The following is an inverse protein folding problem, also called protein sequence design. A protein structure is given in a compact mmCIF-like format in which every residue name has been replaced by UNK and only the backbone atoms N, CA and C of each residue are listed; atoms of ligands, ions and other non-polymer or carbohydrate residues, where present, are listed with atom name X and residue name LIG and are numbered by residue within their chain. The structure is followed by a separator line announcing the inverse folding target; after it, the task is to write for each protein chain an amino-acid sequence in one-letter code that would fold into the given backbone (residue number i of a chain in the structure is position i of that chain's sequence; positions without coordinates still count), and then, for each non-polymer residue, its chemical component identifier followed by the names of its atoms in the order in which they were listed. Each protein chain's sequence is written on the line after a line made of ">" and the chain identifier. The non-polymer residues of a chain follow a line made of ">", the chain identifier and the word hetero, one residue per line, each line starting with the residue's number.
data_IF_464263628537
#
_entry.id   IF_464263628537
#
_cell.length_a   1.000
_cell.length_b   1.000
_cell.length_c   1.000
_cell.angle_alpha   90.00
_cell.angle_beta   90.00
_cell.angle_gamma   90.00
#
_symmetry.space_group_name_H-M   'P 1'
#
loop_
_entity.id
_entity.type
_entity.pdbx_description
1 polymer ?
#
# COMPACT_ATOMS: atom_id res chain seq x y z
N UNK A 1 15.55 11.25 -3.49
CA UNK A 1 15.21 10.24 -4.90
C UNK A 1 13.85 10.02 -5.51
N UNK A 2 14.20 9.81 -6.67
CA UNK A 2 13.86 9.96 -7.89
C UNK A 2 12.59 8.40 -8.12
N UNK A 3 11.89 7.61 -7.12
CA UNK A 3 11.10 6.59 -7.77
C UNK A 3 10.85 6.71 -9.31
N UNK A 4 11.40 5.53 -9.52
CA UNK A 4 10.59 4.97 -11.05
C UNK A 4 9.78 4.19 -11.03
N UNK A 5 8.73 4.14 -11.43
CA UNK A 5 7.49 3.47 -11.26
C UNK A 5 8.37 2.33 -11.91
N UNK A 6 8.37 1.04 -11.56
CA UNK A 6 8.21 -0.82 -11.89
C UNK A 6 6.99 -0.80 -12.40
N UNK A 7 6.66 -1.55 -13.73
CA UNK A 7 5.50 -1.72 -14.36
C UNK A 7 5.42 -3.04 -14.03
N UNK A 8 4.00 -3.04 -13.54
CA UNK A 8 3.28 -4.75 -12.99
C UNK A 8 2.41 -4.99 -13.76
N UNK A 9 2.42 -5.51 -14.71
CA UNK A 9 1.19 -5.76 -15.94
C UNK A 9 0.39 -7.03 -15.37
N UNK A 10 0.83 -7.26 -14.11
CA UNK A 10 0.04 -8.86 -13.50
C UNK A 10 -0.76 -9.91 -14.24
N UNK A 11 0.00 -9.93 -15.36
CA UNK A 11 0.39 -11.02 -16.24
C UNK A 11 0.50 -12.27 -15.74
N UNK A 12 1.63 -12.22 -14.89
CA UNK A 12 1.99 -14.19 -13.99
C UNK A 12 1.70 -13.23 -12.42
N UNK A 13 0.85 -13.54 -11.97
CA UNK A 13 -0.07 -12.89 -10.39
C UNK A 13 1.42 -13.29 -9.80
N UNK A 14 1.34 -14.75 -9.76
CA UNK A 14 2.38 -15.16 -8.30
C UNK A 14 3.54 -14.69 -8.84
N UNK A 15 3.91 -13.75 -9.32
CA UNK A 15 5.69 -13.54 -9.94
C UNK A 15 5.39 -11.77 -9.51
N UNK A 16 4.39 -11.29 -9.96
CA UNK A 16 4.52 -9.98 -10.07
C UNK A 16 3.99 -9.81 -8.11
N UNK A 17 2.81 -10.49 -7.70
CA UNK A 17 3.15 -10.47 -6.57
C UNK A 17 4.28 -10.38 -5.56
N UNK A 18 4.94 -11.52 -5.80
CA UNK A 18 6.41 -11.94 -5.02
C UNK A 18 7.22 -10.69 -5.20
N UNK A 19 7.20 -9.73 -6.52
CA UNK A 19 8.34 -8.90 -6.80
C UNK A 19 7.74 -7.66 -5.87
N UNK A 20 6.49 -7.22 -5.89
CA UNK A 20 5.88 -6.47 -5.24
C UNK A 20 6.29 -6.32 -3.64
N UNK A 21 6.20 -7.71 -3.44
CA UNK A 21 6.72 -7.88 -1.65
C UNK A 21 8.22 -7.33 -1.55
N UNK A 22 9.14 -7.85 -2.44
CA UNK A 22 10.22 -7.34 -2.60
C UNK A 22 10.39 -5.78 -2.43
N UNK A 23 9.81 -5.67 -3.29
CA UNK A 23 9.90 -4.01 -3.40
C UNK A 23 9.31 -2.95 -2.47
N UNK A 24 8.08 -3.93 -1.48
CA UNK A 24 7.76 -3.45 -0.46
C UNK A 24 8.72 -3.53 0.47
N UNK A 25 9.45 -4.60 0.65
CA UNK A 25 10.27 -4.61 1.69
C UNK A 25 11.56 -3.89 1.80
N UNK A 26 11.94 -3.50 0.58
CA UNK A 26 12.88 -2.55 -0.07
C UNK A 26 12.72 -1.36 0.43
N UNK A 27 11.26 -0.64 -0.29
CA UNK A 27 10.54 0.36 0.73
C UNK A 27 10.72 0.92 2.18
N UNK A 28 10.27 -0.05 2.33
CA UNK A 28 9.89 -0.21 4.43
C UNK A 28 11.24 -0.49 5.02
N UNK A 29 12.28 -0.53 4.30
CA UNK A 29 13.64 -1.07 5.15
C UNK A 29 14.39 0.07 5.76
N UNK A 30 14.93 -0.02 6.89
CA UNK A 30 15.53 1.16 8.17
C UNK A 30 14.01 2.45 8.40
N UNK A 31 12.88 2.04 8.09
CA UNK A 31 11.32 2.88 8.44
C UNK A 31 10.98 2.39 9.89
N UNK A 32 10.63 2.43 10.86
CA UNK A 32 9.89 2.39 12.05
C UNK A 32 8.67 3.20 12.17
N UNK A 33 8.53 3.79 12.24
CA UNK A 33 7.49 4.24 11.74
C UNK A 33 6.06 3.69 11.30
N UNK A 34 5.06 3.42 11.95
CA UNK A 34 3.89 2.68 11.51
C UNK A 34 2.97 3.52 10.67
N UNK A 35 2.65 4.57 11.40
CA UNK A 35 1.86 5.50 9.70
C UNK A 35 2.47 5.62 8.39
N UNK A 36 4.45 5.67 8.60
CA UNK A 36 4.58 6.46 7.58
C UNK A 36 4.93 4.73 6.52
N UNK A 37 4.93 3.94 6.71
CA UNK A 37 5.31 2.34 6.98
C UNK A 37 3.92 2.14 6.14
N UNK A 38 2.68 2.40 6.85
CA UNK A 38 1.51 2.20 6.46
C UNK A 38 0.93 3.07 4.85
N UNK A 39 1.31 4.47 5.34
CA UNK A 39 1.28 5.00 3.81
C UNK A 39 1.50 4.57 3.14
N UNK A 40 2.87 4.54 2.85
CA UNK A 40 4.06 3.75 1.80
C UNK A 40 3.09 2.57 1.03
N UNK A 41 3.25 1.53 2.04
CA UNK A 41 2.47 0.62 1.51
C UNK A 41 1.07 0.37 0.54
N UNK A 42 0.49 1.37 1.37
CA UNK A 42 -1.14 2.18 0.50
C UNK A 42 -0.80 2.45 -0.66
N UNK A 43 -0.01 3.20 -0.89
CA UNK A 43 0.89 4.11 -2.25
C UNK A 43 1.53 3.46 -3.10
N UNK A 44 2.01 2.38 -2.59
CA UNK A 44 2.89 1.10 -3.76
C UNK A 44 2.08 -0.04 -4.21
N UNK A 45 0.68 0.13 -3.30
CA UNK A 45 -0.29 -1.59 -3.56
C UNK A 45 -1.25 -0.16 -4.90
N UNK A 46 -1.82 0.78 -4.25
CA UNK A 46 -2.91 1.69 -5.71
C UNK A 46 -1.71 1.83 -6.59
N UNK A 47 -0.11 2.02 -6.70
CA UNK A 47 0.01 2.29 -8.06
C UNK A 47 0.46 1.58 -8.83
N UNK A 48 0.17 0.24 -8.40
CA UNK A 48 0.94 -1.38 -8.86
C UNK A 48 -0.22 -1.97 -9.15
N UNK A 49 -1.37 -2.17 -8.80
CA UNK A 49 -2.49 -3.01 -9.20
C UNK A 49 -3.35 -2.31 -9.81
N UNK A 50 -3.54 -3.30 -11.03
CA UNK A 50 -4.59 -2.57 -11.88
C UNK A 50 -5.82 -2.40 -11.12
N UNK A 51 -6.69 -1.32 -11.67
CA UNK A 51 -8.33 -1.59 -11.29
C UNK A 51 -8.80 -1.68 -10.25
N UNK A 52 -7.65 -1.42 -9.05
CA UNK A 52 -7.72 -0.50 -7.35
C UNK A 52 -8.41 0.94 -7.72
N UNK A 53 -9.26 0.80 -7.16
CA UNK A 53 -10.70 2.17 -6.58
C UNK A 53 -9.92 2.71 -5.10
N UNK A 54 -9.56 1.94 -4.75
CA UNK A 54 -8.90 2.17 -3.23
C UNK A 54 -8.16 1.47 -2.32
N UNK A 55 -6.87 1.49 -1.87
CA UNK A 55 -5.78 0.73 -1.03
C UNK A 55 -5.81 1.47 0.16
N UNK A 56 -5.56 0.74 1.11
CA UNK A 56 -5.57 1.24 2.59
C UNK A 56 -5.55 0.60 3.76
N UNK A 57 -5.75 0.92 5.17
CA UNK A 57 -5.92 0.26 6.44
C UNK A 57 -6.86 0.97 7.13
N UNK A 58 -7.60 0.45 7.80
CA UNK A 58 -7.81 0.20 9.00
C UNK A 58 -7.64 -0.09 10.36
N UNK A 59 -7.35 0.33 11.55
CA UNK A 59 -6.43 0.13 12.57
C UNK A 59 -7.74 -0.20 13.35
N UNK A 60 -7.29 -1.18 14.55
CA UNK A 60 -8.28 -1.80 15.49
C UNK A 60 -7.91 -0.74 16.80
N UNK A 61 -8.88 -0.02 17.19
CA UNK A 61 -8.57 0.54 18.57
C UNK A 61 -10.51 0.36 19.21
N UNK A 62 -10.16 0.68 20.75
CA UNK A 62 -11.32 0.50 21.13
C UNK A 62 -12.35 -0.43 20.78
N UNK A 63 -11.92 -1.21 20.18
CA UNK A 63 -12.84 -2.25 19.60
C UNK A 63 -13.53 -2.07 18.06
N UNK A 64 -13.45 -0.73 17.42
CA UNK A 64 -13.83 0.26 16.56
C UNK A 64 -12.47 -0.27 15.09
N UNK A 65 -13.11 -0.16 13.93
CA UNK A 65 -11.94 0.30 12.99
C UNK A 65 -11.97 1.67 12.45
N UNK A 66 -10.59 2.07 13.17
CA UNK A 66 -10.41 3.56 12.74
C UNK A 66 -10.12 3.64 11.00
N UNK A 67 -10.10 4.69 10.73
CA UNK A 67 -9.40 4.69 9.41
C UNK A 67 -7.78 5.40 9.36
N UNK A 68 -6.98 4.63 8.59
CA UNK A 68 -5.72 4.06 8.58
C UNK A 68 -5.01 5.01 7.47
N UNK A 69 -3.98 4.96 7.01
CA UNK A 69 -3.03 5.67 5.75
C UNK A 69 -4.01 4.87 4.62
N UNK A 70 -4.27 5.80 3.79
CA UNK A 70 -5.13 4.90 2.18
C UNK A 70 -4.66 6.13 1.07
N UNK A 71 -5.26 5.51 -0.33
CA UNK A 71 -5.09 6.11 -1.50
C UNK A 71 -6.81 5.46 -1.99
N UNK A 72 -6.96 6.57 -2.80
CA UNK A 72 -8.13 6.05 -3.32
C UNK A 72 -9.46 7.93 -3.06
N UNK A 73 -10.17 7.70 -3.47
CA UNK A 73 -11.61 8.98 -2.68
C UNK A 73 -11.66 8.40 -1.58
N UNK A 74 -11.79 9.54 -1.37
CA UNK A 74 -12.41 9.80 0.56
C UNK A 74 -13.36 8.85 1.01
N UNK A 75 -13.08 8.18 2.04
CA UNK A 75 -13.31 7.05 2.45
C UNK A 75 -14.51 7.79 3.97
N UNK A 76 -15.92 6.92 3.50
CA UNK A 76 -16.86 7.83 4.99
C UNK A 76 -16.01 7.91 6.23
N UNK A 77 -15.85 8.80 6.60
CA UNK A 77 -15.71 8.91 8.00
C UNK A 77 -16.70 8.79 9.05
N UNK A 78 -17.27 7.78 9.89
CA UNK A 78 -18.20 8.12 10.72
C UNK A 78 -18.88 9.15 11.57
#
# INVERSE_FOLDING_TARGET
>A
MSYTPKRYDFQDKPADYARLADDLRALLAGESDRTANAANTAALIFAALPDVSWAGFYFLRDGELILGPFQGKPACVR
#
